data_IF_285708411916
#
_entry.id   IF_285708411916
#
_cell.length_a   1.000
_cell.length_b   1.000
_cell.length_c   1.000
_cell.angle_alpha   90.00
_cell.angle_beta   90.00
_cell.angle_gamma   90.00
#
_symmetry.space_group_name_H-M   'P 1'
#
loop_
_entity.id
_entity.type
_entity.pdbx_description
1 polymer ?
#
# COMPACT_ATOMS: atom_id res chain seq x y z
N UNK A 1 18.16 5.62 6.99
CA UNK A 1 18.01 5.60 8.06
C UNK A 1 17.52 6.71 8.40
N UNK A 2 17.74 7.50 7.70
CA UNK A 2 17.11 9.49 7.84
C UNK A 2 15.73 8.71 7.67
N UNK A 3 15.36 8.30 6.39
CA UNK A 3 13.63 8.21 5.88
C UNK A 3 12.80 7.60 6.93
N UNK A 4 13.70 6.27 7.98
CA UNK A 4 13.23 5.67 8.57
C UNK A 4 12.32 6.02 9.99
N UNK A 5 13.27 7.30 10.51
CA UNK A 5 12.86 8.12 11.49
C UNK A 5 12.45 9.00 11.27
N UNK A 6 12.19 10.13 10.19
CA UNK A 6 11.17 10.72 9.46
C UNK A 6 9.48 10.17 9.81
N UNK A 7 9.45 8.59 9.07
CA UNK A 7 8.31 8.45 8.87
C UNK A 7 7.97 8.12 10.61
N UNK A 8 8.67 7.60 11.20
CA UNK A 8 8.30 6.86 12.52
C UNK A 8 8.16 8.35 13.15
N UNK A 9 8.65 9.25 12.89
CA UNK A 9 8.42 10.25 13.70
C UNK A 9 6.76 11.06 13.50
N UNK A 10 6.85 11.38 12.07
CA UNK A 10 5.13 11.35 11.55
C UNK A 10 4.01 10.64 12.26
N UNK A 11 4.50 8.95 12.19
CA UNK A 11 3.22 8.32 12.74
C UNK A 11 2.92 8.31 13.97
N UNK A 12 4.38 8.25 15.25
CA UNK A 12 4.22 8.75 16.40
C UNK A 12 3.49 9.98 16.65
N UNK A 13 4.06 11.45 15.84
CA UNK A 13 3.44 12.56 16.07
C UNK A 13 1.56 12.41 15.85
N UNK A 14 1.34 11.95 14.77
CA UNK A 14 -0.21 11.54 14.55
C UNK A 14 -0.68 10.67 15.60
N UNK A 15 -0.20 9.68 15.83
CA UNK A 15 -0.62 9.03 17.30
C UNK A 15 -1.11 9.90 18.84
N UNK A 16 -0.04 10.44 18.81
CA UNK A 16 -0.02 11.40 19.93
C UNK A 16 -0.91 12.42 19.46
N UNK A 17 -1.11 13.27 18.70
CA UNK A 17 -2.41 13.87 17.63
C UNK A 17 -3.78 12.90 18.08
N UNK A 18 -3.90 12.06 17.85
CA UNK A 18 -4.90 11.20 18.23
C UNK A 18 -5.04 10.32 19.48
N UNK A 19 -4.12 10.55 20.22
CA UNK A 19 -4.60 10.59 21.75
C UNK A 19 -5.10 11.64 22.76
N UNK A 20 -4.65 12.90 22.13
CA UNK A 20 -4.89 14.05 22.92
C UNK A 20 -6.19 14.56 22.38
N UNK A 21 -6.79 14.00 21.08
CA UNK A 21 -8.47 14.15 20.65
C UNK A 21 -9.42 13.01 21.59
N UNK A 22 -8.65 11.89 21.69
CA UNK A 22 -9.44 10.80 22.63
C UNK A 22 -9.04 10.50 24.23
N UNK A 23 -8.42 11.35 24.46
CA UNK A 23 -8.49 11.15 25.94
C UNK A 23 -6.85 10.26 26.59
N UNK A 24 -5.80 11.66 27.19
CA UNK A 24 -4.31 10.71 27.54
C UNK A 24 -3.91 9.61 28.57
N UNK A 25 -4.70 8.25 27.29
CA UNK A 25 -4.33 7.22 28.08
C UNK A 25 -3.97 6.09 27.14
N UNK A 26 -2.90 5.58 27.66
CA UNK A 26 -2.21 4.39 27.11
C UNK A 26 -2.43 3.93 26.37
N UNK A 27 -3.98 3.25 26.68
CA UNK A 27 -4.82 2.35 25.69
C UNK A 27 -5.18 3.16 24.54
N UNK A 28 -5.26 4.35 24.44
CA UNK A 28 -5.99 5.53 23.38
C UNK A 28 -4.56 5.67 22.50
N UNK A 29 -3.50 5.63 23.29
CA UNK A 29 -2.60 6.14 22.50
C UNK A 29 -1.74 4.34 21.32
N UNK A 30 -2.37 3.39 21.90
CA UNK A 30 -1.74 2.28 21.54
C UNK A 30 -2.91 1.80 20.30
N UNK A 31 -4.56 2.52 20.54
CA UNK A 31 -5.45 2.26 19.04
C UNK A 31 -4.81 3.24 18.41
N UNK A 32 -4.64 4.75 18.89
CA UNK A 32 -3.67 5.92 17.47
C UNK A 32 -2.56 5.00 16.71
N UNK A 33 -1.85 4.57 17.67
CA UNK A 33 -0.53 4.35 16.76
C UNK A 33 -0.88 3.14 15.85
N UNK A 34 -1.79 2.42 16.54
CA UNK A 34 -2.39 0.97 15.66
C UNK A 34 -3.13 1.37 14.07
N UNK A 35 -3.98 2.78 14.84
CA UNK A 35 -4.50 3.06 13.47
C UNK A 35 -4.00 4.09 12.44
N UNK A 36 -2.76 4.30 13.04
CA UNK A 36 -2.19 5.21 12.16
C UNK A 36 -0.84 4.15 11.46
N UNK A 37 -0.41 3.73 11.77
CA UNK A 37 0.51 2.40 11.27
C UNK A 37 -0.09 1.61 10.48
N UNK A 38 -1.21 1.15 10.70
CA UNK A 38 -2.32 0.78 9.55
C UNK A 38 -2.36 1.38 8.58
N UNK A 39 -2.93 2.49 8.68
CA UNK A 39 -2.90 3.54 7.42
C UNK A 39 -1.76 3.70 6.53
N UNK A 40 -0.47 3.61 6.81
CA UNK A 40 0.88 4.17 6.48
C UNK A 40 1.26 2.53 5.92
N UNK A 41 0.82 1.54 6.75
CA UNK A 41 1.21 -0.18 6.26
C UNK A 41 -0.21 -0.15 4.56
N UNK A 42 -1.49 0.40 4.53
CA UNK A 42 -1.71 0.05 3.23
C UNK A 42 -1.17 0.73 2.46
N UNK A 43 -0.96 2.49 2.43
CA UNK A 43 -0.28 3.12 1.25
C UNK A 43 0.90 2.38 1.43
N UNK A 44 1.95 2.23 2.43
CA UNK A 44 3.10 0.94 1.90
C UNK A 44 2.99 0.57 0.58
N UNK A 45 1.70 -1.13 1.33
CA UNK A 45 1.86 -2.02 -0.52
C UNK A 45 0.88 -1.49 -0.98
N UNK A 46 0.52 0.13 -1.04
CA UNK A 46 -0.06 0.19 -2.42
C UNK A 46 1.27 0.45 -2.88
N UNK A 47 1.96 1.58 -2.72
CA UNK A 47 3.16 1.99 -3.31
C UNK A 47 4.18 0.99 -3.51
N UNK A 48 3.96 -0.24 -3.07
CA UNK A 48 4.88 -1.20 -3.42
C UNK A 48 4.11 -1.81 -4.54
N UNK A 49 3.41 -2.39 -4.75
CA UNK A 49 1.92 -2.58 -5.51
C UNK A 49 2.26 -2.03 -6.97
N UNK A 50 2.57 -0.66 -6.97
CA UNK A 50 2.68 -0.28 -8.05
C UNK A 50 4.07 0.27 -8.44
N UNK A 51 5.37 -0.05 -7.68
CA UNK A 51 6.74 0.39 -7.83
C UNK A 51 7.14 -0.98 -8.58
N UNK A 52 6.74 -2.14 -8.21
CA UNK A 52 6.90 -3.57 -8.25
C UNK A 52 6.06 -3.83 -10.09
N UNK A 53 4.97 -2.87 -10.22
CA UNK A 53 4.61 -2.78 -11.56
C UNK A 53 3.74 -4.00 -11.82
N UNK A 54 2.55 -4.18 -10.43
CA UNK A 54 1.84 -5.34 -10.31
C UNK A 54 0.77 -5.09 -10.82
N UNK A 55 0.10 -3.78 -11.00
CA UNK A 55 -0.52 -2.95 -12.07
C UNK A 55 -0.71 -3.52 -13.53
N UNK A 56 0.72 -3.59 -13.94
CA UNK A 56 1.12 -3.43 -15.30
C UNK A 56 0.49 -4.67 -15.38
N UNK A 57 1.06 -5.89 -14.80
CA UNK A 57 0.59 -7.07 -14.63
C UNK A 57 -0.30 -7.42 -15.14
N UNK A 58 -1.42 -6.47 -14.10
CA UNK A 58 -3.10 -7.03 -13.49
C UNK A 58 -3.70 -6.31 -14.66
N UNK A 59 -3.26 -5.46 -15.17
CA UNK A 59 -3.34 -4.23 -16.67
C UNK A 59 -3.12 -5.10 -18.05
N UNK A 60 -2.58 -5.68 -18.14
CA UNK A 60 -2.35 -7.00 -19.04
C UNK A 60 -2.71 -8.38 -18.95
N UNK A 61 -3.44 -8.95 -17.94
CA UNK A 61 -3.74 -9.13 -17.39
C UNK A 61 -5.34 -9.64 -17.81
N UNK A 62 -6.29 -8.32 -17.61
CA UNK A 62 -7.46 -8.19 -17.58
C UNK A 62 -7.57 -7.71 -19.24
N UNK A 63 -6.35 -7.54 -19.79
CA UNK A 63 -6.79 -7.25 -21.29
C UNK A 63 -6.44 -8.49 -21.68
N UNK A 64 -6.03 -9.07 -21.84
CA UNK A 64 -5.71 -10.85 -21.96
C UNK A 64 -7.54 -11.40 -21.89
N UNK A 65 -7.89 -11.45 -20.62
CA UNK A 65 -9.23 -11.67 -20.58
C UNK A 65 -10.55 -11.30 -20.45
N UNK A 66 -10.37 -9.90 -21.25
CA UNK A 66 -11.11 -8.66 -21.82
C UNK A 66 -11.00 -9.81 -23.14
N UNK A 67 -10.08 -10.06 -23.83
CA UNK A 67 -10.55 -10.44 -25.30
C UNK A 67 -10.48 -11.67 -25.40
N UNK A 68 -10.22 -12.93 -24.72
CA UNK A 68 -11.12 -14.53 -24.13
C UNK A 68 -12.40 -14.40 -24.34
N UNK A 69 -13.02 -13.45 -23.45
CA UNK A 69 -14.17 -13.27 -23.49
C UNK A 69 -15.35 -12.51 -24.49
N UNK A 70 -14.06 -11.89 -25.22
CA UNK A 70 -15.12 -10.77 -26.29
C UNK A 70 -15.87 -11.94 -27.20
N UNK A 71 -16.32 -11.59 -28.34
CA UNK A 71 -17.04 -12.06 -29.58
C UNK A 71 -16.46 -12.02 -30.40
N UNK A 72 -16.36 -12.80 -31.40
CA UNK A 72 -15.75 -12.49 -32.41
C UNK A 72 -15.44 -10.78 -33.25
N UNK A 73 -16.70 -10.53 -33.90
CA UNK A 73 -16.70 -9.19 -34.07
C UNK A 73 -16.05 -7.96 -33.71
N UNK A 74 -16.09 -8.70 -31.94
CA UNK A 74 -15.56 -7.46 -31.34
C UNK A 74 -13.54 -8.14 -31.30
N UNK A 75 -13.18 -8.92 -31.63
CA UNK A 75 -12.07 -9.46 -31.59
C UNK A 75 -11.13 -8.31 -32.88
N UNK A 76 -11.91 -8.39 -33.72
CA UNK A 76 -11.32 -8.09 -35.27
C UNK A 76 -10.94 -7.05 -34.83
N UNK A 77 -11.47 -6.33 -33.88
CA UNK A 77 -11.37 -4.44 -33.97
C UNK A 77 -10.62 -4.37 -32.63
N UNK A 78 -10.59 -5.14 -31.77
CA UNK A 78 -9.24 -5.11 -30.89
C UNK A 78 -8.08 -5.49 -31.50
N UNK A 79 -7.72 -6.39 -32.57
CA UNK A 79 -6.26 -6.60 -32.94
C UNK A 79 -6.06 -5.69 -33.96
N UNK A 80 -7.04 -4.49 -34.30
CA UNK A 80 -6.69 -3.66 -34.81
C UNK A 80 -5.82 -2.28 -33.70
N UNK A 81 -6.36 -2.78 -32.39
CA UNK A 81 -5.72 -1.60 -31.97
C UNK A 81 -4.50 -1.61 -31.35
N UNK A 82 -3.64 -0.78 -31.92
CA UNK A 82 -2.25 -0.55 -31.13
C UNK A 82 -2.21 -0.28 -30.31
N UNK A 83 -2.85 0.21 -28.84
CA UNK A 83 -3.06 0.14 -27.55
C UNK A 83 -2.83 -1.64 -27.20
N UNK A 84 -3.98 -2.16 -27.77
CA UNK A 84 -4.33 -3.52 -27.23
C UNK A 84 -2.84 -4.29 -27.16
N UNK A 85 -2.38 -4.49 -28.20
CA UNK A 85 -0.93 -5.08 -28.73
C UNK A 85 0.47 -4.57 -28.48
N UNK A 86 0.21 -3.84 -27.34
CA UNK A 86 1.61 -3.66 -26.38
C UNK A 86 1.80 -4.60 -25.29
N UNK A 87 3.49 -5.14 -26.21
CA UNK A 87 4.16 -5.68 -24.76
C UNK A 87 3.85 -4.99 -23.65
N UNK A 88 3.83 -6.03 -22.77
CA UNK A 88 4.09 -6.16 -21.52
C UNK A 88 5.40 -5.48 -20.78
N UNK A 89 4.79 -3.87 -20.73
CA UNK A 89 6.21 -3.22 -20.18
C UNK A 89 6.58 -3.42 -18.40
N UNK A 90 6.96 -3.85 -17.55
CA UNK A 90 7.25 -4.22 -16.32
C UNK A 90 7.33 -2.56 -15.59
N UNK A 91 6.66 -2.04 -15.35
CA UNK A 91 7.16 -0.61 -14.06
C UNK A 91 8.32 -1.45 -12.96
N UNK A 92 9.60 -1.00 -13.00
CA UNK A 92 10.47 -1.02 -11.91
C UNK A 92 10.99 -0.04 -11.50
N UNK A 93 9.71 0.79 -10.84
CA UNK A 93 10.19 2.04 -10.42
C UNK A 93 10.30 2.20 -8.72
N UNK A 94 11.50 2.37 -8.12
CA UNK A 94 12.38 2.27 -6.62
C UNK A 94 11.80 3.42 -5.95
N UNK A 95 10.78 4.02 -5.95
CA UNK A 95 10.35 5.10 -4.67
C UNK A 95 10.89 5.09 -3.09
N UNK A 96 12.04 6.06 -2.83
CA UNK A 96 13.05 5.76 -2.18
C UNK A 96 11.94 6.03 -0.91
N UNK A 97 10.84 6.16 -1.15
CA UNK A 97 9.76 5.91 1.09
C UNK A 97 8.72 4.92 0.68
N UNK A 98 8.65 3.83 -0.16
CA UNK A 98 8.07 2.88 -0.64
C UNK A 98 8.36 1.94 1.04
N UNK A 99 9.91 1.31 0.86
CA UNK A 99 10.50 0.64 2.10
C UNK A 99 10.33 1.32 3.30
N UNK A 100 10.70 2.80 3.31
CA UNK A 100 10.72 3.05 4.84
C UNK A 100 9.23 2.99 5.28
N UNK A 101 8.06 3.48 4.65
CA UNK A 101 6.63 3.17 4.90
C UNK A 101 6.47 2.14 5.50
N UNK A 102 6.59 0.89 4.61
CA UNK A 102 6.01 -0.26 4.44
C UNK A 102 7.10 -1.00 5.95
N UNK A 103 8.36 -0.72 6.20
CA UNK A 103 8.77 -1.56 7.58
C UNK A 103 8.50 -0.61 8.46
N UNK A 104 8.25 0.44 8.25
CA UNK A 104 7.90 1.27 9.88
C UNK A 104 6.47 1.01 10.21
N UNK A 105 5.77 1.22 9.16
CA UNK A 105 4.43 0.89 9.50
C UNK A 105 4.19 -0.22 10.05
N UNK A 106 4.95 -1.59 9.47
CA UNK A 106 4.68 -3.06 9.88
C UNK A 106 5.23 -3.25 11.22
N UNK A 107 6.34 -2.89 11.39
CA UNK A 107 6.78 -2.96 12.71
C UNK A 107 5.70 -2.32 14.00
N UNK A 108 5.50 -0.83 13.75
CA UNK A 108 4.66 -0.26 14.74
C UNK A 108 2.80 -1.12 14.78
N UNK A 109 2.48 -1.67 13.47
CA UNK A 109 1.20 -2.37 14.21
C UNK A 109 1.62 -3.80 14.95
N UNK A 110 2.70 -4.42 15.07
CA UNK A 110 3.24 -5.56 15.22
C UNK A 110 3.70 -5.35 16.80
N UNK A 111 4.03 -4.14 17.25
CA UNK A 111 4.40 -3.83 18.25
C UNK A 111 2.87 -3.48 19.49
N UNK A 112 2.25 -2.53 18.67
CA UNK A 112 0.77 -2.29 18.77
C UNK A 112 -0.26 -3.02 19.42
N UNK A 113 0.10 -4.26 18.49
CA UNK A 113 -0.66 -5.36 18.63
C UNK A 113 0.01 -6.29 19.68
N UNK A 114 1.28 -6.65 19.94
CA UNK A 114 1.34 -7.16 21.11
C UNK A 114 1.55 -6.74 22.22
N UNK A 115 1.77 -5.09 22.24
CA UNK A 115 1.58 -4.59 23.50
C UNK A 115 -0.46 -4.54 23.51
N UNK A 116 -1.39 -4.05 23.27
CA UNK A 116 -2.04 -4.80 23.37
C UNK A 116 -2.98 -5.30 23.87
N UNK A 117 -2.27 -7.03 23.38
CA UNK A 117 -2.95 -8.15 23.55
C UNK A 117 -2.20 -7.95 25.46
N UNK A 118 -0.98 -7.77 25.47
CA UNK A 118 -0.61 -7.75 26.63
C UNK A 118 -0.90 -6.87 27.97
N UNK A 119 -2.10 -5.94 27.76
CA UNK A 119 -2.98 -5.08 28.55
C UNK A 119 -4.40 -5.49 28.55
N UNK A 120 -4.95 -7.32 28.14
CA UNK A 120 -6.36 -8.16 28.06
C UNK A 120 -5.47 -9.27 29.50
#
# INVERSE_FOLDING_TARGET
>A
MKNYIIIFAIEAGLAIIYALFSGLNLLNFLNGTFTVSMIGLCIGLFMMMYSDGAYSIMGHSFRKFNYMMAPKRIKETMDEDPDFNKKLRIRQEKYMWTNPILFVSLGLVIISLIAMYSMV
#
